data_IF_807411654053
#
_entry.id   IF_807411654053
#
_cell.length_a   1.000
_cell.length_b   1.000
_cell.length_c   1.000
_cell.angle_alpha   90.00
_cell.angle_beta   90.00
_cell.angle_gamma   90.00
#
_symmetry.space_group_name_H-M   'P 1'
#
loop_
_entity.id
_entity.type
_entity.pdbx_description
1 polymer ?
#
# COMPACT_ATOMS: atom_id res chain seq x y z
N UNK A 1 17.36 -8.29 2.80
CA UNK A 1 16.07 -7.42 3.10
C UNK A 1 15.20 -8.42 3.88
N UNK A 2 14.40 -7.23 4.65
CA UNK A 2 13.81 -7.78 6.28
C UNK A 2 12.30 -7.45 5.41
N UNK A 3 11.47 -8.11 5.61
CA UNK A 3 10.14 -8.46 5.46
C UNK A 3 9.19 -8.62 6.52
N UNK A 4 8.51 -7.75 7.21
CA UNK A 4 8.00 -7.76 8.79
C UNK A 4 6.59 -6.94 8.58
N UNK A 5 5.88 -7.63 8.87
CA UNK A 5 4.61 -6.26 9.64
C UNK A 5 4.86 -6.24 11.23
N UNK A 6 5.38 -5.20 11.27
CA UNK A 6 5.59 -5.12 12.87
C UNK A 6 5.50 -3.51 12.97
N UNK A 7 5.15 -3.37 14.22
CA UNK A 7 5.21 -1.64 14.82
C UNK A 7 6.35 -0.86 14.68
N UNK A 8 6.17 0.15 14.06
CA UNK A 8 7.56 1.43 13.63
C UNK A 8 8.55 1.26 14.74
N UNK A 9 8.13 0.70 15.94
CA UNK A 9 9.75 0.94 17.55
C UNK A 9 10.29 -0.82 17.16
N UNK A 10 9.70 -1.25 16.41
CA UNK A 10 10.13 -2.68 16.46
C UNK A 10 11.06 -3.25 15.37
N UNK A 11 10.59 -2.17 13.95
CA UNK A 11 11.68 -2.65 12.90
C UNK A 11 12.86 -2.44 12.92
N UNK A 12 13.71 -1.16 13.89
CA UNK A 12 14.67 -1.54 14.07
C UNK A 12 15.54 -2.60 14.35
N UNK A 13 14.77 -3.53 15.30
CA UNK A 13 15.70 -4.58 15.57
C UNK A 13 16.09 -6.29 14.50
N UNK A 14 15.93 -5.79 12.87
CA UNK A 14 15.63 -6.47 12.01
C UNK A 14 16.94 -5.58 10.95
N UNK A 15 16.93 -4.18 11.41
CA UNK A 15 18.80 -3.49 11.19
C UNK A 15 19.64 -4.17 11.95
N UNK A 16 19.41 -4.72 13.28
CA UNK A 16 20.08 -5.15 14.11
C UNK A 16 20.58 -4.04 15.26
N UNK A 17 20.61 -4.42 16.49
CA UNK A 17 21.10 -3.73 17.56
C UNK A 17 21.72 -3.29 18.45
N UNK A 18 22.82 -2.60 19.12
CA UNK A 18 23.96 -2.72 19.71
C UNK A 18 25.49 -2.87 18.81
N UNK A 19 26.03 -4.05 19.10
CA UNK A 19 27.32 -4.48 18.20
C UNK A 19 26.84 -4.50 16.83
N UNK A 20 25.34 -5.28 16.96
CA UNK A 20 25.55 -5.62 15.10
C UNK A 20 24.34 -4.70 14.75
N UNK A 21 24.06 -3.54 14.88
CA UNK A 21 23.84 -2.49 14.32
C UNK A 21 23.97 -2.05 12.91
N UNK A 22 22.83 -1.86 11.98
CA UNK A 22 22.72 -2.11 10.36
C UNK A 22 23.90 -3.36 10.24
N UNK A 23 23.88 -4.23 11.06
CA UNK A 23 24.86 -5.41 10.20
C UNK A 23 23.64 -6.72 9.90
N UNK A 24 22.48 -7.14 10.23
CA UNK A 24 21.35 -7.72 9.86
C UNK A 24 20.69 -7.79 8.72
N UNK A 25 20.33 -6.69 8.36
CA UNK A 25 19.74 -6.29 7.19
C UNK A 25 19.81 -4.84 6.57
N UNK A 26 20.33 -4.64 5.28
CA UNK A 26 20.28 -2.97 5.04
C UNK A 26 19.11 -2.78 4.78
N UNK A 27 18.17 -3.33 4.25
CA UNK A 27 16.66 -3.15 3.39
C UNK A 27 15.56 -3.66 4.06
N UNK A 28 15.02 -3.07 4.52
CA UNK A 28 13.52 -3.45 5.61
C UNK A 28 12.16 -2.38 4.33
N UNK A 29 11.08 -3.31 4.64
CA UNK A 29 9.68 -3.10 3.87
C UNK A 29 9.51 -2.03 5.00
N UNK A 30 8.73 -1.30 4.34
CA UNK A 30 7.99 -0.03 5.26
C UNK A 30 6.47 -0.47 5.67
N UNK A 31 6.73 -1.26 5.84
CA UNK A 31 5.06 -1.61 6.16
C UNK A 31 4.19 -0.90 6.44
N UNK A 32 4.56 -0.11 7.79
CA UNK A 32 3.89 0.89 8.28
C UNK A 32 3.74 1.73 7.89
N UNK A 33 4.28 2.72 6.56
CA UNK A 33 4.08 3.48 6.34
C UNK A 33 3.02 2.89 4.81
N UNK A 34 3.13 1.77 4.17
CA UNK A 34 2.11 1.30 3.49
C UNK A 34 0.44 1.03 4.54
N UNK A 35 0.73 0.39 5.48
CA UNK A 35 -0.89 0.04 6.30
C UNK A 35 -1.28 1.85 6.64
N UNK A 36 -0.45 2.79 7.04
CA UNK A 36 -0.81 4.51 7.25
C UNK A 36 -1.36 4.54 6.04
N UNK A 37 -0.80 4.54 4.99
CA UNK A 37 -1.40 5.13 3.75
C UNK A 37 -2.80 4.59 3.65
N UNK A 38 -3.00 3.71 3.27
CA UNK A 38 -4.61 2.73 3.38
C UNK A 38 -5.61 3.50 3.94
N UNK A 39 -4.69 3.72 5.21
CA UNK A 39 -6.05 3.87 6.33
C UNK A 39 -6.28 5.60 6.22
N UNK A 40 -5.35 6.47 5.34
CA UNK A 40 -5.51 7.83 5.40
C UNK A 40 -6.44 7.77 4.17
N UNK A 41 -6.46 6.67 3.32
CA UNK A 41 -7.58 6.73 1.95
C UNK A 41 -9.00 6.33 2.50
N UNK A 42 -9.11 5.32 3.56
CA UNK A 42 -10.25 5.04 4.32
C UNK A 42 -11.07 5.93 4.74
N UNK A 43 -9.88 6.75 6.02
CA UNK A 43 -10.31 7.72 7.09
C UNK A 43 -11.13 9.18 6.54
N UNK A 44 -9.72 9.04 4.77
CA UNK A 44 -9.87 10.63 4.21
C UNK A 44 -9.45 11.76 4.76
N UNK A 45 -8.56 11.13 5.93
CA UNK A 45 -7.67 11.79 6.81
C UNK A 45 -6.66 11.47 7.34
N UNK A 46 -5.17 12.59 7.79
CA UNK A 46 -3.98 12.22 7.71
C UNK A 46 -3.82 11.74 9.29
N UNK A 47 -4.63 11.82 10.50
CA UNK A 47 -4.06 12.29 10.98
C UNK A 47 -3.53 11.06 11.99
N UNK A 48 -3.51 9.76 12.05
CA UNK A 48 -2.98 8.59 12.13
C UNK A 48 -1.54 8.45 11.49
N UNK A 49 -1.53 9.11 9.96
CA UNK A 49 -0.61 8.81 8.58
C UNK A 49 0.75 9.61 9.47
N UNK A 50 -0.14 11.18 10.21
CA UNK A 50 1.45 11.95 10.74
C UNK A 50 1.62 12.02 12.78
N UNK A 51 0.79 10.71 12.89
CA UNK A 51 1.28 10.46 14.52
C UNK A 51 2.32 9.34 13.77
N UNK A 52 2.09 8.45 13.40
CA UNK A 52 2.54 7.18 12.53
C UNK A 52 4.20 7.80 12.37
N UNK A 53 4.16 8.68 11.28
CA UNK A 53 5.60 9.08 10.84
C UNK A 53 6.29 9.50 11.66
N UNK A 54 5.52 9.94 12.36
CA UNK A 54 6.86 10.85 13.82
C UNK A 54 7.39 9.72 14.67
N UNK A 55 6.95 8.76 14.85
CA UNK A 55 7.25 7.56 15.52
C UNK A 55 8.00 6.68 14.47
N UNK A 56 7.95 6.66 13.66
CA UNK A 56 9.13 6.12 12.57
C UNK A 56 10.62 6.42 13.23
N UNK A 57 11.26 5.02 13.48
CA UNK A 57 13.08 5.42 13.62
C UNK A 57 13.70 6.08 12.71
N UNK A 58 14.83 7.18 13.25
CA UNK A 58 15.50 7.49 12.65
C UNK A 58 16.22 6.19 11.42
N UNK A 59 16.44 6.73 10.64
CA UNK A 59 17.09 5.47 9.72
C UNK A 59 18.44 5.72 10.34
N UNK A 60 18.81 4.23 10.32
CA UNK A 60 20.55 3.86 10.30
C UNK A 60 21.27 4.22 8.93
N UNK A 61 22.81 4.55 9.58
CA UNK A 61 23.67 5.25 8.75
C UNK A 61 23.57 4.51 7.36
N UNK A 62 23.70 2.85 7.16
CA UNK A 62 24.19 2.06 6.00
C UNK A 62 22.31 1.08 5.95
N UNK A 63 21.20 1.44 6.65
CA UNK A 63 19.99 1.11 6.06
C UNK A 63 19.15 1.51 5.49
N UNK A 64 17.68 1.19 4.56
CA UNK A 64 17.13 2.03 4.07
C UNK A 64 15.81 1.00 3.94
N UNK A 65 14.91 2.14 3.59
CA UNK A 65 13.10 1.42 3.67
C UNK A 65 13.09 1.32 2.27
N UNK A 66 12.79 0.16 1.90
CA UNK A 66 11.86 -0.06 0.72
C UNK A 66 10.11 0.27 1.40
N UNK A 67 9.70 1.45 0.01
CA UNK A 67 8.74 1.79 0.87
C UNK A 67 7.73 1.11 -0.84
N UNK A 68 6.45 0.88 -0.27
CA UNK A 68 5.58 0.53 -1.32
C UNK A 68 4.10 1.11 -1.15
N UNK A 69 3.29 0.59 -1.89
CA UNK A 69 1.89 0.99 -1.57
C UNK A 69 1.43 -0.45 -1.93
N UNK A 70 1.80 -1.24 -2.57
CA UNK A 70 1.46 -2.96 -2.66
C UNK A 70 2.47 -3.76 -2.57
N UNK A 71 2.48 -5.28 -2.57
CA UNK A 71 3.22 -5.95 -2.72
C UNK A 71 2.71 -7.46 -3.02
N UNK A 72 3.35 -8.49 -2.89
CA UNK A 72 2.86 -9.90 -3.34
C UNK A 72 1.89 -10.48 -1.91
N UNK A 73 2.10 -9.62 -0.93
CA UNK A 73 1.53 -9.63 0.22
C UNK A 73 -0.04 -9.20 0.52
N UNK A 74 -0.95 -9.63 1.77
CA UNK A 74 -1.72 -9.62 1.83
C UNK A 74 -1.60 -7.61 2.93
N UNK A 75 -1.99 -6.95 3.26
CA UNK A 75 -2.49 -5.88 3.90
C UNK A 75 -2.25 -5.93 5.27
N UNK A 76 -1.64 -5.99 6.14
CA UNK A 76 -1.10 -6.00 7.49
C UNK A 76 -1.57 -4.80 7.90
N UNK A 77 -2.55 -4.53 9.43
CA UNK A 77 -2.47 -3.00 9.78
C UNK A 77 -1.17 -2.91 11.32
N UNK A 78 -0.15 -2.87 10.48
CA UNK A 78 1.00 -2.92 11.50
C UNK A 78 1.03 -1.18 12.12
N UNK A 79 0.33 -0.53 12.72
CA UNK A 79 0.27 0.41 13.71
C UNK A 79 -0.02 0.03 14.98
N UNK A 80 0.81 1.34 15.82
CA UNK A 80 0.18 0.93 17.29
C UNK A 80 -0.50 1.69 18.11
N UNK A 81 -1.26 0.96 18.79
CA UNK A 81 -2.88 1.23 19.89
C UNK A 81 -2.87 2.70 20.28
N UNK A 82 -1.50 2.80 20.32
CA UNK A 82 -1.09 4.41 21.18
C UNK A 82 -1.46 5.48 19.65
N UNK A 83 -0.78 5.23 18.71
CA UNK A 83 -0.81 6.13 17.48
C UNK A 83 -2.40 6.08 16.84
N UNK A 84 -2.97 5.17 17.03
CA UNK A 84 -4.56 5.59 16.74
C UNK A 84 -4.89 6.08 17.97
N UNK A 85 -4.89 5.89 19.25
CA UNK A 85 -6.04 7.04 20.29
C UNK A 85 -5.44 7.80 20.32
N UNK A 86 -3.63 8.12 20.03
CA UNK A 86 -3.32 9.52 19.52
C UNK A 86 -4.14 11.07 18.84
N UNK A 87 -4.32 10.01 17.41
CA UNK A 87 -5.06 10.61 16.25
C UNK A 87 -6.86 10.85 16.59
N UNK A 88 -7.20 10.20 17.93
CA UNK A 88 -8.35 10.39 18.26
C UNK A 88 -9.40 9.44 17.77
N UNK A 89 -8.79 8.06 17.26
CA UNK A 89 -9.92 6.58 17.45
C UNK A 89 -9.57 5.51 18.38
N UNK A 90 -10.49 4.79 18.49
CA UNK A 90 -10.47 3.65 19.86
C UNK A 90 -10.23 2.53 18.51
N UNK A 91 -8.89 1.61 18.92
CA UNK A 91 -8.20 0.66 18.42
C UNK A 91 -8.92 -0.32 17.87
N UNK A 92 -9.60 -0.77 18.62
CA UNK A 92 -10.66 -2.10 17.61
C UNK A 92 -11.39 -1.85 16.85
N UNK A 93 -12.31 -0.50 17.39
CA UNK A 93 -13.62 -0.55 16.41
C UNK A 93 -12.88 0.54 14.85
N UNK A 94 -11.60 0.70 15.33
CA UNK A 94 -10.78 1.40 13.94
C UNK A 94 -10.55 0.76 13.09
N UNK A 95 -9.53 -0.45 13.80
CA UNK A 95 -9.58 -1.53 12.64
C UNK A 95 -10.40 -2.67 12.06
N UNK A 96 -11.71 -2.65 13.02
CA UNK A 96 -12.57 -3.15 12.28
C UNK A 96 -13.20 -1.85 10.93
N UNK A 97 -13.13 -1.12 11.03
CA UNK A 97 -13.85 0.00 9.82
C UNK A 97 -12.71 -0.27 8.48
N UNK A 98 -11.54 0.11 8.81
CA UNK A 98 -10.39 -0.32 7.88
C UNK A 98 -10.37 -1.98 7.12
N UNK A 99 -10.47 -2.56 7.93
CA UNK A 99 -11.34 -4.14 6.82
C UNK A 99 -12.58 -4.46 6.21
N UNK A 100 -13.28 -3.49 7.14
CA UNK A 100 -15.19 -3.35 6.67
C UNK A 100 -14.48 -2.78 5.38
N UNK A 101 -14.43 -1.14 5.41
CA UNK A 101 -14.00 -0.59 3.97
C UNK A 101 -13.16 -1.51 3.06
N UNK A 102 -12.25 -1.78 3.31
CA UNK A 102 -11.57 -2.76 1.99
C UNK A 102 -11.91 -4.07 1.61
N UNK A 103 -12.61 -4.40 2.43
CA UNK A 103 -13.60 -5.57 1.81
C UNK A 103 -14.92 -5.63 1.51
N UNK A 104 -15.60 -4.40 1.07
CA UNK A 104 -16.59 -3.89 0.90
C UNK A 104 -17.82 -4.04 1.73
N UNK A 105 -17.68 -4.26 2.98
CA UNK A 105 -18.63 -4.55 3.76
C UNK A 105 -19.22 -3.28 4.44
N UNK A 106 -18.35 -2.19 4.21
CA UNK A 106 -18.75 -0.70 4.77
C UNK A 106 -19.99 -0.08 3.83
N UNK A 107 -20.74 0.14 4.26
CA UNK A 107 -21.51 1.03 3.45
C UNK A 107 -20.99 1.84 2.27
N UNK A 108 -21.37 1.67 1.39
CA UNK A 108 -20.51 2.84 0.49
C UNK A 108 -19.41 3.08 -0.26
N UNK A 109 -18.56 1.89 0.50
CA UNK A 109 -17.32 1.84 -0.26
C UNK A 109 -17.28 1.30 -1.29
N UNK A 110 -16.02 1.46 -2.25
CA UNK A 110 -15.98 1.09 -4.03
C UNK A 110 -14.78 0.22 -3.85
N UNK A 111 -14.54 -0.68 -2.30
CA UNK A 111 -13.40 -0.98 -2.50
C UNK A 111 -13.97 -2.71 -2.92
N UNK A 112 -12.59 -3.36 -3.65
CA UNK A 112 -13.00 -4.49 -3.80
C UNK A 112 -12.29 -5.89 -3.34
N UNK A 113 -12.04 -5.77 -2.00
CA UNK A 113 -11.12 -7.02 -1.49
C UNK A 113 -11.73 -7.64 -0.73
N UNK A 114 -10.76 -8.54 0.07
CA UNK A 114 -11.63 -9.80 0.74
C UNK A 114 -10.18 -9.66 2.15
N UNK A 115 -11.24 -10.59 3.33
CA UNK A 115 -10.16 -10.72 4.46
C UNK A 115 -9.34 -11.84 4.35
N UNK A 116 -7.93 -11.68 4.85
CA UNK A 116 -7.62 -12.71 4.47
C UNK A 116 -6.26 -13.22 6.29
N UNK A 117 -7.07 -14.61 7.06
CA UNK A 117 -6.46 -14.74 7.99
C UNK A 117 -7.56 -14.45 8.84
N UNK A 118 -8.67 -14.02 8.66
CA UNK A 118 -9.37 -13.39 9.87
C UNK A 118 -9.63 -14.44 11.11
N UNK A 119 -9.51 -14.12 12.23
CA UNK A 119 -9.13 -14.65 13.73
C UNK A 119 -10.83 -14.77 14.07
N UNK A 120 -11.52 -16.10 13.94
CA UNK A 120 -12.82 -16.28 14.49
C UNK A 120 -13.21 -15.35 15.85
N UNK A 121 -12.40 -15.45 17.05
CA UNK A 121 -12.43 -14.64 18.18
C UNK A 121 -12.36 -13.20 18.04
N UNK A 122 -11.56 -12.42 17.41
CA UNK A 122 -11.18 -10.80 17.66
C UNK A 122 -11.98 -10.60 16.19
N UNK A 123 -12.00 -11.13 15.21
CA UNK A 123 -12.40 -10.20 14.10
C UNK A 123 -11.47 -9.83 13.32
N UNK A 124 -10.74 -9.96 13.56
CA UNK A 124 -9.04 -9.42 12.79
C UNK A 124 -8.53 -10.23 12.33
N UNK A 125 -8.27 -9.69 10.66
CA UNK A 125 -8.00 -10.18 9.55
C UNK A 125 -7.01 -9.00 8.97
N UNK A 126 -6.20 -9.83 7.54
CA UNK A 126 -5.86 -8.59 7.41
C UNK A 126 -6.00 -8.82 5.62
N UNK A 127 -5.52 -7.80 4.57
CA UNK A 127 -6.34 -7.72 3.48
C UNK A 127 -5.60 -8.10 2.82
N UNK A 128 -6.39 -8.76 1.10
CA UNK A 128 -6.41 -9.24 0.02
C UNK A 128 -6.52 -8.36 -0.90
N UNK A 129 -6.52 -8.09 -2.34
CA UNK A 129 -6.34 -7.61 -3.08
C UNK A 129 -5.24 -6.64 -3.85
N UNK A 130 -5.73 -6.50 -5.74
CA UNK A 130 -4.97 -5.57 -6.10
C UNK A 130 -5.31 -3.93 -5.86
N UNK A 131 -4.04 -3.19 -5.87
CA UNK A 131 -4.38 -1.29 -5.63
C UNK A 131 -5.50 -1.11 -6.41
N UNK A 132 -6.00 -1.69 -7.52
CA UNK A 132 -6.87 -0.72 -8.17
C UNK A 132 -7.66 -1.13 -7.94
N UNK A 133 -8.62 -2.57 -7.68
CA UNK A 133 -9.51 -2.83 -6.71
C UNK A 133 -9.68 -2.11 -5.14
N UNK A 134 -8.81 -2.25 -4.58
CA UNK A 134 -8.82 -1.71 -3.19
C UNK A 134 -9.30 0.04 -2.94
N UNK A 135 -8.85 0.41 -4.60
CA UNK A 135 -9.46 1.98 -4.17
C UNK A 135 -10.53 2.23 -5.23
N UNK A 136 -10.94 1.43 -5.34
CA UNK A 136 -12.33 1.11 -6.17
C UNK A 136 -12.58 1.48 -7.73
N UNK A 137 -11.20 1.58 -8.20
CA UNK A 137 -11.34 1.18 -9.60
C UNK A 137 -12.23 0.17 -10.46
N UNK A 138 -12.30 -0.73 -9.66
CA UNK A 138 -12.87 -2.35 -10.24
C UNK A 138 -14.53 -1.38 -9.82
N UNK A 139 -15.13 -0.96 -9.01
CA UNK A 139 -16.63 -1.02 -8.56
C UNK A 139 -16.35 0.28 -10.01
N UNK A 140 -15.70 1.09 -10.26
CA UNK A 140 -16.01 2.44 -11.12
C UNK A 140 -16.12 1.39 -12.67
N UNK A 141 -15.21 0.93 -12.80
CA UNK A 141 -15.35 0.42 -14.60
C UNK A 141 -16.42 -0.56 -14.31
N UNK A 142 -16.98 -0.99 -13.69
CA UNK A 142 -18.01 -1.94 -13.63
C UNK A 142 -19.55 -1.33 -13.95
N UNK A 143 -19.23 0.44 -12.76
CA UNK A 143 -20.59 1.14 -13.29
C UNK A 143 -20.72 2.23 -14.09
N UNK A 144 -19.45 2.36 -14.66
CA UNK A 144 -19.31 3.01 -16.25
C UNK A 144 -19.24 4.48 -15.37
N UNK A 145 -18.86 4.66 -14.51
CA UNK A 145 -18.80 6.45 -13.87
C UNK A 145 -17.22 6.61 -14.12
N UNK A 146 -17.35 7.57 -15.49
CA UNK A 146 -16.11 8.20 -15.31
C UNK A 146 -15.64 9.45 -14.33
N UNK A 147 -16.80 9.85 -13.56
CA UNK A 147 -15.99 10.34 -11.98
C UNK A 147 -15.03 9.48 -11.11
N UNK A 148 -15.91 8.42 -10.99
CA UNK A 148 -15.32 7.46 -10.22
C UNK A 148 -14.15 7.07 -10.52
N UNK A 149 -14.05 6.59 -12.16
CA UNK A 149 -12.89 5.97 -12.55
C UNK A 149 -11.60 7.29 -12.38
N UNK A 150 -12.00 8.33 -13.12
CA UNK A 150 -10.96 9.74 -12.72
C UNK A 150 -10.69 9.76 -11.21
N UNK A 151 -11.10 9.35 -10.11
CA UNK A 151 -10.79 9.70 -8.73
C UNK A 151 -10.34 8.53 -8.36
N UNK A 152 -10.41 7.01 -8.99
CA UNK A 152 -9.62 5.73 -8.68
C UNK A 152 -8.50 6.41 -9.40
N UNK A 153 -8.26 6.75 -10.48
CA UNK A 153 -7.28 6.63 -11.08
C UNK A 153 -6.25 7.39 -10.14
N UNK A 154 -6.54 9.04 -9.83
CA UNK A 154 -5.83 9.97 -9.03
C UNK A 154 -5.34 9.11 -7.64
N UNK A 155 -6.24 8.48 -7.01
CA UNK A 155 -5.81 7.76 -5.56
C UNK A 155 -4.52 6.71 -5.94
N UNK A 156 -4.69 6.08 -7.20
CA UNK A 156 -3.22 5.46 -7.57
C UNK A 156 -2.14 6.34 -7.71
N UNK A 157 -2.59 7.27 -8.58
CA UNK A 157 -1.13 8.48 -8.43
C UNK A 157 -0.32 9.42 -7.22
N UNK A 158 -1.72 9.47 -6.17
CA UNK A 158 -0.87 9.83 -5.28
C UNK A 158 -0.57 8.55 -3.75
N UNK A 159 -1.01 7.59 -4.26
CA UNK A 159 -0.41 6.79 -3.59
C UNK A 159 1.15 6.16 -3.85
N UNK A 160 1.22 6.07 -5.27
CA UNK A 160 2.88 6.50 -5.60
C UNK A 160 3.14 7.74 -5.36
N UNK A 161 3.00 8.44 -5.57
CA UNK A 161 3.94 9.65 -5.37
C UNK A 161 4.18 10.04 -4.26
N UNK A 162 3.98 9.77 -3.22
CA UNK A 162 4.49 9.61 -0.90
C UNK A 162 5.57 8.22 -1.30
N UNK A 163 5.20 7.28 -2.13
CA UNK A 163 6.29 6.56 -2.16
C UNK A 163 7.71 6.87 -2.78
N UNK A 164 7.06 7.29 -3.94
CA UNK A 164 8.30 7.92 -4.73
C UNK A 164 9.08 9.19 -4.19
N UNK A 165 8.53 9.83 -2.66
CA UNK A 165 9.12 11.18 -2.51
C UNK A 165 9.99 10.61 -1.30
N UNK A 166 9.04 9.75 -0.24
CA UNK A 166 9.13 9.60 0.60
C UNK A 166 10.66 9.44 1.22
N UNK A 167 11.89 8.74 0.32
CA UNK A 167 13.25 8.51 0.71
C UNK A 167 13.16 7.11 0.82
N UNK A 168 13.73 6.54 0.32
CA UNK A 168 14.33 5.17 0.67
C UNK A 168 14.01 4.85 -0.99
N UNK A 169 14.04 3.08 -0.96
CA UNK A 169 13.81 3.01 -2.31
C UNK A 169 12.24 2.25 -2.56
N UNK A 170 11.80 3.20 -3.22
CA UNK A 170 10.32 2.92 -4.08
C UNK A 170 10.43 1.86 -4.83
N UNK A 171 9.38 0.68 -4.43
CA UNK A 171 8.94 -0.53 -5.01
C UNK A 171 7.28 -0.09 -5.62
N UNK A 172 7.50 -0.72 -7.12
CA UNK A 172 5.99 -0.41 -7.42
C UNK A 172 5.70 -1.98 -8.34
N UNK A 173 4.63 -2.35 -7.18
CA UNK A 173 3.98 -4.26 -7.94
C UNK A 173 3.90 -4.20 -9.10
N UNK A 174 4.15 -5.40 -9.93
CA UNK A 174 3.57 -5.58 -11.21
C UNK A 174 2.33 -5.54 -11.38
N UNK A 175 2.11 -4.86 -12.07
CA UNK A 175 0.23 -4.54 -12.54
C UNK A 175 -0.34 -3.63 -12.13
N UNK A 176 0.79 -2.86 -11.17
CA UNK A 176 0.07 -1.60 -10.52
C UNK A 176 -0.07 -0.23 -11.31
N UNK A 177 0.99 -0.57 -12.41
CA UNK A 177 1.31 0.69 -13.23
C UNK A 177 0.21 0.06 -14.41
N UNK A 178 -0.17 -0.73 -14.28
CA UNK A 178 -1.28 -0.59 -15.47
C UNK A 178 -3.18 -0.50 -14.53
N UNK A 179 -2.73 -0.69 -13.66
CA UNK A 179 -4.24 -1.04 -13.04
C UNK A 179 -4.76 -2.28 -13.18
N UNK A 180 -3.72 -3.23 -13.06
CA UNK A 180 -4.42 -4.42 -12.78
C UNK A 180 -5.85 -4.72 -11.74
N UNK A 181 -6.61 -5.29 -12.07
CA UNK A 181 -7.80 -5.33 -10.82
C UNK A 181 -7.65 -6.97 -10.14
N UNK A 182 -8.71 -7.29 -9.61
CA UNK A 182 -8.68 -8.87 -8.70
C UNK A 182 -8.77 -9.85 -10.15
N UNK A 183 -8.36 -10.81 -9.62
CA UNK A 183 -8.37 -12.06 -10.73
C UNK A 183 -9.20 -13.04 -9.71
N UNK A 184 -10.41 -13.93 -9.96
CA UNK A 184 -11.10 -14.92 -9.27
C UNK A 184 -10.57 -16.52 -10.14
N UNK A 185 -9.48 -16.31 -11.05
CA UNK A 185 -9.11 -17.63 -11.63
C UNK A 185 -8.44 -18.83 -10.88
N UNK A 186 -7.70 -18.39 -9.75
CA UNK A 186 -7.11 -18.56 -8.71
C UNK A 186 -8.43 -19.36 -8.06
N UNK A 187 -9.48 -19.61 -8.11
CA UNK A 187 -10.35 -20.04 -7.46
C UNK A 187 -10.35 -21.82 -7.98
N UNK A 188 -10.49 -21.83 -9.69
CA UNK A 188 -10.37 -23.23 -10.18
C UNK A 188 -8.82 -24.16 -10.05
N UNK A 189 -7.78 -23.03 -9.48
CA UNK A 189 -6.82 -24.12 -8.90
C UNK A 189 -7.11 -24.65 -7.63
N UNK A 190 -7.27 -26.14 -7.54
CA UNK A 190 -7.06 -26.26 -5.86
C UNK A 190 -5.90 -26.43 -4.79
N UNK A 191 -4.81 -26.22 -5.66
CA UNK A 191 -3.63 -25.90 -5.13
C UNK A 191 -3.17 -24.43 -4.28
N UNK A 192 -4.10 -23.57 -5.15
CA UNK A 192 -3.79 -22.31 -4.45
C UNK A 192 -5.44 -21.61 -4.27
N UNK A 193 -6.47 -22.29 -3.89
CA UNK A 193 -7.81 -21.89 -4.53
C UNK A 193 -7.98 -21.36 -2.74
N UNK A 194 -7.57 -22.04 -1.78
CA UNK A 194 -7.69 -21.50 -0.20
C UNK A 194 -6.90 -20.36 0.14
N UNK A 195 -5.88 -19.68 -0.40
CA UNK A 195 -5.06 -18.72 -0.18
C UNK A 195 -5.71 -17.38 -1.07
N UNK A 196 -6.42 -16.42 -0.40
CA UNK A 196 -7.19 -15.33 -1.13
C UNK A 196 -5.89 -14.45 -1.93
N UNK A 197 -4.67 -14.52 -1.12
CA UNK A 197 -3.87 -13.75 -2.22
C UNK A 197 -3.38 -13.94 -3.44
N UNK A 198 -3.98 -14.81 -4.15
CA UNK A 198 -3.89 -15.15 -5.51
C UNK A 198 -4.83 -13.98 -6.41
N UNK A 199 -5.82 -13.28 -5.65
CA UNK A 199 -6.75 -12.70 -6.60
C UNK A 199 -5.62 -11.25 -7.30
N UNK A 200 -4.57 -11.01 -6.18
CA UNK A 200 -3.95 -9.55 -6.59
C UNK A 200 -2.38 -10.63 -7.17
N UNK A 201 -2.30 -12.13 -7.08
CA UNK A 201 -1.27 -12.34 -8.35
C UNK A 201 -1.49 -13.37 -9.39
N UNK A 202 -2.40 -12.59 -9.81
CA UNK A 202 -2.93 -13.08 -11.18
C UNK A 202 -1.07 -12.84 -12.24
N UNK A 203 -1.91 -13.39 -13.28
CA UNK A 203 -0.85 -14.10 -14.61
C UNK A 203 -0.68 -12.20 -15.22
N UNK A 204 0.45 -11.49 -15.26
CA UNK A 204 0.41 -10.36 -15.81
C UNK A 204 -0.26 -10.33 -17.49
N UNK A 205 -1.33 -9.43 -17.65
CA UNK A 205 -1.74 -9.57 -18.69
C UNK A 205 -1.40 -8.45 -20.23
N UNK A 206 -0.33 -9.17 -20.75
CA UNK A 206 -0.08 -8.57 -21.80
C UNK A 206 -0.44 -7.70 -22.75
N UNK A 207 -1.72 -8.23 -23.15
CA UNK A 207 -2.80 -7.60 -23.98
C UNK A 207 -3.47 -6.23 -23.44
N UNK A 208 -3.75 -6.07 -22.04
CA UNK A 208 -4.19 -4.93 -21.31
C UNK A 208 -3.01 -4.15 -21.67
N UNK A 209 -1.46 -4.76 -21.11
CA UNK A 209 -0.79 -3.61 -21.06
C UNK A 209 -0.10 -3.29 -21.88
N UNK A 210 -0.26 -2.95 -23.61
CA UNK A 210 -0.67 -2.71 -25.00
C UNK A 210 -1.10 -1.32 -24.48
N UNK A 211 -2.38 -1.42 -24.07
CA UNK A 211 -3.39 -0.23 -24.12
C UNK A 211 -2.86 0.73 -23.30
N UNK A 212 -1.53 0.79 -22.66
CA UNK A 212 -1.14 1.71 -21.72
C UNK A 212 -0.64 3.01 -23.20
N UNK A 213 -0.78 2.28 -24.67
CA UNK A 213 0.02 3.16 -25.69
C UNK A 213 -1.13 3.71 -26.37
N UNK A 214 -2.12 3.62 -25.58
CA UNK A 214 -3.89 3.69 -26.47
C UNK A 214 -4.16 5.37 -25.38
N UNK A 215 -4.07 6.36 -26.49
CA UNK A 215 -5.21 7.31 -25.89
C UNK A 215 -5.95 7.66 -24.99
N UNK A 216 -6.16 8.03 -23.37
CA UNK A 216 -7.57 7.96 -22.67
C UNK A 216 -8.03 6.37 -21.74
N UNK A 217 -7.17 5.60 -22.02
CA UNK A 217 -7.58 4.51 -21.48
C UNK A 217 -6.84 4.65 -20.21
N UNK A 218 -7.00 4.02 -18.95
CA UNK A 218 -7.17 3.56 -17.39
C UNK A 218 -5.91 3.55 -17.70
N UNK A 219 -5.03 2.57 -18.66
CA UNK A 219 -4.04 2.02 -18.40
C UNK A 219 -2.43 3.04 -18.89
N UNK A 220 -3.20 3.48 -20.12
CA UNK A 220 -2.06 4.73 -20.67
C UNK A 220 -2.42 6.39 -19.35
N UNK A 221 -3.09 6.05 -18.76
CA UNK A 221 -3.32 7.02 -17.63
C UNK A 221 -2.30 6.99 -16.75
N UNK A 222 -2.94 5.41 -16.05
CA UNK A 222 -1.47 5.86 -14.78
C UNK A 222 -0.10 5.15 -15.42
N UNK A 223 -0.04 4.55 -15.92
CA UNK A 223 1.14 4.33 -16.77
C UNK A 223 1.90 5.45 -16.93
N UNK A 224 1.76 6.33 -17.82
CA UNK A 224 2.48 7.92 -18.73
C UNK A 224 2.90 9.18 -17.40
N UNK A 225 1.34 8.68 -16.33
CA UNK A 225 1.83 9.63 -15.17
C UNK A 225 2.76 8.84 -14.00
N UNK A 226 3.13 7.61 -13.48
CA UNK A 226 3.85 7.22 -12.95
C UNK A 226 5.44 6.95 -13.54
N UNK A 227 5.26 6.64 -14.84
CA UNK A 227 6.39 6.88 -15.72
C UNK A 227 7.64 8.30 -15.10
N UNK A 228 6.55 9.61 -15.32
CA UNK A 228 6.70 10.86 -15.19
C UNK A 228 7.54 11.39 -14.11
N UNK A 229 6.52 10.51 -13.18
CA UNK A 229 7.13 10.54 -11.84
C UNK A 229 8.33 10.30 -11.55
N UNK A 230 8.44 8.72 -11.89
CA UNK A 230 9.77 8.06 -12.01
C UNK A 230 10.71 9.17 -12.34
N UNK A 231 10.64 9.37 -13.60
CA UNK A 231 11.81 10.55 -14.33
C UNK A 231 12.08 11.87 -13.54
N UNK A 232 10.82 12.71 -12.88
CA UNK A 232 11.23 13.51 -12.10
C UNK A 232 12.39 13.16 -10.98
N UNK A 233 11.53 11.94 -10.30
CA UNK A 233 12.83 11.35 -8.95
C UNK A 233 14.01 11.06 -9.26
N UNK A 234 14.11 11.20 -10.37
CA UNK A 234 15.57 10.38 -10.92
C UNK A 234 16.30 11.85 -11.08
N UNK A 235 15.48 12.92 -11.34
CA UNK A 235 16.44 14.41 -12.09
C UNK A 235 16.28 14.95 -11.00
N UNK A 236 15.72 14.80 -9.45
CA UNK A 236 16.00 15.82 -8.56
C UNK A 236 16.83 14.71 -7.51
N UNK A 237 17.73 15.60 -7.05
CA UNK A 237 18.89 15.18 -6.41
C UNK A 237 18.09 14.97 -4.75
N UNK A 238 17.27 16.07 -4.48
CA UNK A 238 16.56 15.73 -3.07
C UNK A 238 16.03 14.94 -2.70
N UNK A 239 15.23 13.76 -3.73
CA UNK A 239 15.04 12.19 -3.48
C UNK A 239 15.75 11.72 -3.33
N UNK A 240 17.41 11.90 -3.45
CA UNK A 240 18.12 10.75 -3.25
C UNK A 240 18.59 11.19 -1.71
N UNK A 241 18.42 11.61 -0.75
CA UNK A 241 18.84 11.67 0.22
C UNK A 241 17.08 10.84 0.90
N UNK A 242 17.66 9.80 1.80
CA UNK A 242 16.39 9.18 2.91
C UNK A 242 16.37 10.05 4.10
N UNK A 243 16.87 11.03 4.42
CA UNK A 243 16.22 11.49 5.90
C UNK A 243 16.22 12.61 5.92
N UNK A 244 15.52 13.76 4.59
CA UNK A 244 15.37 14.78 3.90
C UNK A 244 14.00 14.88 4.62
N UNK A 245 12.97 13.89 5.47
CA UNK A 245 12.26 14.09 5.79
C UNK A 245 11.90 14.94 6.74
N UNK A 246 10.92 16.09 7.35
CA UNK A 246 10.31 17.20 7.69
C UNK A 246 8.90 17.06 8.12
N UNK A 247 7.91 16.63 9.13
CA UNK A 247 6.75 16.39 8.89
C UNK A 247 6.44 18.27 9.33
N UNK A 248 5.74 19.07 8.36
CA UNK A 248 5.87 20.56 8.56
C UNK A 248 3.92 20.44 9.56
N UNK A 249 4.10 20.98 10.89
CA UNK A 249 2.60 21.06 11.41
C UNK A 249 1.76 22.58 11.36
#
# INVERSE_FOLDING_TARGET
>A
IAEAIVAPGEISKYFGEDAINAKECEIAYNATLMALLWDAVATKNAALLNQGIKNLPAKLERATWLNYVRCHDDIGLGFDDSDIRLAGYEPAPHRRFILDYYTGRFPGSPARGLPFGENPKTGDARISGSLASLVGLECALESGDAVAIDAAIKTIVLLHSVILSFGGIPLLYYGDAIGTLNSLEYLADPSVAADNRWMHRSYFDWNRAKRRHESGTVEQRIFSTLKKMIALRKETTAFADFDNRQLLT
#
